data_IF_303392335224
#
_entry.id   IF_303392335224
#
_cell.length_a   1.000
_cell.length_b   1.000
_cell.length_c   1.000
_cell.angle_alpha   90.00
_cell.angle_beta   90.00
_cell.angle_gamma   90.00
#
_symmetry.space_group_name_H-M   'P 1'
#
loop_
_entity.id
_entity.type
_entity.pdbx_description
1 polymer ?
#
# COMPACT_ATOMS: atom_id res chain seq x y z
N UNK A 1 12.79 -22.79 -14.20
CA UNK A 1 13.14 -21.06 -14.71
C UNK A 1 11.57 -21.22 -13.78
N UNK A 2 11.58 -19.87 -12.40
CA UNK A 2 10.05 -20.03 -11.70
C UNK A 2 9.77 -18.52 -12.94
N UNK A 3 8.64 -19.06 -13.02
CA UNK A 3 7.63 -18.10 -13.74
C UNK A 3 7.26 -16.59 -13.07
N UNK A 4 6.91 -16.20 -13.64
CA UNK A 4 6.32 -14.82 -12.88
C UNK A 4 4.84 -15.66 -12.09
N UNK A 5 4.40 -15.05 -10.87
CA UNK A 5 3.26 -15.54 -10.79
C UNK A 5 1.82 -15.59 -11.40
N UNK A 6 1.55 -17.01 -11.82
CA UNK A 6 -0.05 -17.06 -12.36
C UNK A 6 -1.05 -16.08 -12.47
N UNK A 7 -1.58 -15.37 -13.55
CA UNK A 7 -2.63 -14.41 -12.97
C UNK A 7 -3.38 -14.34 -11.91
N UNK A 8 -3.78 -15.51 -11.85
CA UNK A 8 -4.90 -16.48 -10.46
C UNK A 8 -4.29 -15.73 -9.79
N UNK A 9 -3.11 -16.71 -9.23
CA UNK A 9 -2.31 -16.00 -7.92
C UNK A 9 -1.89 -14.84 -7.41
N UNK A 10 -1.71 -14.16 -8.54
CA UNK A 10 -1.23 -12.65 -8.46
C UNK A 10 -2.48 -11.93 -7.63
N UNK A 11 -3.47 -12.17 -8.65
CA UNK A 11 -5.17 -11.56 -8.42
C UNK A 11 -5.52 -11.49 -6.92
N UNK A 12 -4.85 -13.36 -6.63
CA UNK A 12 -5.76 -13.77 -5.02
C UNK A 12 -4.70 -12.75 -4.10
N UNK A 13 -3.28 -12.87 -4.74
CA UNK A 13 -2.31 -11.93 -3.62
C UNK A 13 -2.47 -10.78 -3.50
N UNK A 14 -2.77 -10.10 -4.73
CA UNK A 14 -3.12 -8.49 -4.48
C UNK A 14 -4.58 -8.28 -3.98
N UNK A 15 -5.31 -9.24 -3.83
CA UNK A 15 -6.64 -9.07 -2.74
C UNK A 15 -6.49 -9.41 -1.06
N UNK A 16 -5.76 -10.21 -1.16
CA UNK A 16 -5.30 -10.42 0.17
C UNK A 16 -4.08 -9.75 0.87
N UNK A 17 -3.10 -9.01 0.06
CA UNK A 17 -2.61 -7.87 0.59
C UNK A 17 -3.04 -6.18 0.32
N UNK A 18 -4.46 -6.36 -0.06
CA UNK A 18 -5.11 -5.29 -0.23
C UNK A 18 -6.14 -5.63 1.47
N UNK A 19 -5.88 -6.89 1.89
CA UNK A 19 -6.81 -6.94 3.36
C UNK A 19 -6.10 -6.50 4.13
N UNK A 20 -6.59 -5.67 5.08
CA UNK A 20 -6.28 -4.17 5.34
C UNK A 20 -5.21 -5.13 7.73
N UNK A 21 -4.77 -6.76 7.25
CA UNK A 21 -4.38 -7.04 8.46
C UNK A 21 -2.92 -6.71 8.76
N UNK A 22 -2.72 -6.00 9.68
CA UNK A 22 -0.79 -4.84 9.62
C UNK A 22 0.02 -6.20 9.98
N UNK A 23 0.30 -7.52 9.62
CA UNK A 23 0.83 -8.71 10.39
C UNK A 23 1.74 -9.26 8.83
N UNK A 24 3.08 -9.44 9.36
CA UNK A 24 4.11 -9.78 8.65
C UNK A 24 3.30 -11.74 8.72
N UNK A 25 2.90 -12.10 9.25
CA UNK A 25 2.12 -13.37 9.22
C UNK A 25 1.25 -13.26 7.63
N UNK A 26 0.71 -12.36 7.58
CA UNK A 26 -0.14 -11.62 6.27
C UNK A 26 0.41 -12.52 4.88
N UNK A 27 1.95 -11.61 4.57
CA UNK A 27 2.30 -12.43 3.88
C UNK A 27 2.91 -13.89 3.84
N UNK A 28 3.40 -14.38 4.69
CA UNK A 28 3.39 -15.92 5.06
C UNK A 28 2.21 -16.37 4.45
N UNK A 29 0.99 -16.30 4.89
CA UNK A 29 -0.28 -16.99 4.79
C UNK A 29 -0.52 -16.77 3.56
N UNK A 30 -0.24 -15.13 2.25
CA UNK A 30 -0.57 -14.94 1.09
C UNK A 30 0.61 -15.92 0.18
N UNK A 31 1.44 -16.28 0.66
CA UNK A 31 2.30 -17.26 -0.10
C UNK A 31 1.75 -18.67 -0.14
N UNK A 32 1.77 -19.04 1.17
CA UNK A 32 0.62 -20.51 1.46
C UNK A 32 -0.37 -20.42 0.78
N UNK A 33 -1.23 -19.66 0.92
CA UNK A 33 -2.33 -19.42 -0.26
C UNK A 33 -2.26 -20.29 -2.08
N UNK A 34 -1.08 -19.30 -2.22
CA UNK A 34 -0.89 -19.09 -3.27
C UNK A 34 0.47 -21.07 -3.81
N UNK A 35 0.66 -21.65 -2.49
CA UNK A 35 1.25 -23.04 -2.39
C UNK A 35 2.95 -22.49 -2.58
N UNK A 36 3.33 -21.36 -2.27
CA UNK A 36 4.72 -21.03 -2.42
C UNK A 36 5.33 -21.23 -0.95
N UNK A 37 7.00 -20.78 -1.10
CA UNK A 37 7.07 -20.41 -0.10
C UNK A 37 7.85 -19.11 0.02
N UNK A 38 7.83 -17.84 1.05
CA UNK A 38 7.76 -16.63 1.37
C UNK A 38 8.79 -15.86 0.42
N UNK A 39 9.96 -16.81 0.13
CA UNK A 39 10.88 -16.28 -0.76
C UNK A 39 10.83 -16.09 -2.29
N UNK A 40 9.89 -17.69 -2.65
CA UNK A 40 9.71 -18.16 -3.70
C UNK A 40 8.38 -16.89 -4.16
N UNK A 41 7.31 -16.61 -3.61
CA UNK A 41 6.38 -15.58 -3.54
C UNK A 41 6.83 -14.08 -3.85
N UNK A 42 8.36 -13.97 -3.26
CA UNK A 42 8.44 -12.55 -3.38
C UNK A 42 9.12 -12.15 -4.44
N UNK A 43 10.03 -13.10 -4.84
CA UNK A 43 10.97 -12.77 -6.38
C UNK A 43 9.55 -13.06 -7.63
N UNK A 44 8.67 -14.08 -7.06
CA UNK A 44 7.57 -14.39 -8.24
C UNK A 44 6.89 -12.84 -8.31
N UNK A 45 6.31 -12.21 -7.37
CA UNK A 45 6.05 -11.06 -7.14
C UNK A 45 6.39 -9.91 -7.47
N UNK A 46 7.61 -9.65 -7.02
CA UNK A 46 8.14 -8.45 -7.91
C UNK A 46 8.62 -8.60 -9.23
N UNK A 47 8.58 -9.98 -9.65
CA UNK A 47 8.22 -10.35 -11.42
C UNK A 47 7.50 -9.84 -12.09
N UNK A 48 6.00 -9.96 -11.43
CA UNK A 48 4.98 -9.81 -12.30
C UNK A 48 5.19 -8.09 -11.66
N UNK A 49 4.95 -7.43 -10.51
CA UNK A 49 4.50 -6.62 -10.66
C UNK A 49 5.66 -5.05 -10.40
N UNK A 50 6.96 -5.48 -10.23
CA UNK A 50 8.34 -5.00 -9.97
C UNK A 50 8.51 -4.75 -8.76
N UNK A 51 7.23 -5.01 -7.73
CA UNK A 51 7.90 -4.51 -6.31
C UNK A 51 7.68 -5.39 -5.44
N UNK A 52 8.86 -5.27 -4.25
CA UNK A 52 8.52 -6.16 -3.20
C UNK A 52 7.03 -6.69 -2.89
N UNK A 53 6.20 -7.47 -2.41
CA UNK A 53 5.22 -7.57 -1.75
C UNK A 53 4.95 -6.96 -0.36
N UNK A 54 5.51 -6.25 0.51
CA UNK A 54 5.72 -5.37 1.10
C UNK A 54 5.50 -3.98 0.87
N UNK A 55 6.59 -3.64 -0.47
CA UNK A 55 6.84 -1.83 -1.04
C UNK A 55 5.61 -1.77 -1.61
N UNK A 56 4.84 -2.60 -2.60
CA UNK A 56 3.39 -2.66 -3.41
C UNK A 56 2.32 -2.33 -1.97
N UNK A 57 2.29 -3.16 -0.90
CA UNK A 57 1.27 -2.71 -0.24
C UNK A 57 1.39 -1.32 0.70
N UNK A 58 2.81 -1.24 0.79
CA UNK A 58 2.74 0.55 1.80
C UNK A 58 2.32 1.40 0.31
N UNK A 59 2.94 0.67 -0.82
CA UNK A 59 2.45 2.13 -2.17
C UNK A 59 0.65 2.00 -1.85
N UNK A 60 0.12 0.79 -1.94
CA UNK A 60 -1.24 0.39 -1.97
C UNK A 60 -1.98 1.41 -0.82
N UNK A 61 -1.96 1.32 0.36
CA UNK A 61 -1.82 2.11 1.65
C UNK A 61 -1.89 3.30 1.17
N UNK A 62 -0.50 4.04 0.49
CA UNK A 62 -0.39 5.53 0.43
C UNK A 62 -0.71 5.86 -0.29
N UNK A 63 -1.70 5.56 -1.67
CA UNK A 63 -2.64 5.79 -2.20
C UNK A 63 -3.79 5.75 -2.05
N UNK A 64 -4.44 4.39 -1.51
CA UNK A 64 -5.53 4.92 -0.70
C UNK A 64 -5.75 6.26 0.23
N UNK A 65 -4.69 6.18 0.92
CA UNK A 65 -4.69 7.00 1.91
C UNK A 65 -4.76 8.83 1.04
N UNK A 66 -3.89 9.11 0.05
CA UNK A 66 -3.99 10.15 -0.45
C UNK A 66 -5.67 10.33 -1.10
N UNK A 67 -6.50 9.79 -1.71
CA UNK A 67 -7.50 9.58 -1.96
C UNK A 67 -8.55 10.01 -0.82
N UNK A 68 -8.77 9.35 0.24
CA UNK A 68 -8.92 9.60 1.72
C UNK A 68 -8.65 10.98 2.45
N UNK A 69 -7.53 11.60 2.11
CA UNK A 69 -6.99 12.78 2.50
C UNK A 69 -7.70 13.95 1.75
N UNK A 70 -8.52 13.59 0.43
CA UNK A 70 -9.38 14.72 -0.25
C UNK A 70 -10.53 15.11 0.52
N UNK A 71 -10.83 14.23 1.04
CA UNK A 71 -11.92 13.79 1.88
C UNK A 71 -12.40 14.67 3.02
N UNK A 72 -13.12 14.75 3.56
CA UNK A 72 -13.27 15.56 5.04
C UNK A 72 -12.63 14.59 5.88
N UNK A 73 -12.57 13.09 5.55
CA UNK A 73 -12.16 12.60 6.99
C UNK A 73 -11.11 13.36 7.79
N UNK A 74 -10.81 12.94 9.06
CA UNK A 74 -9.91 13.45 9.84
C UNK A 74 -8.36 12.64 9.60
N UNK A 75 -7.30 12.71 9.64
CA UNK A 75 -6.07 11.96 9.80
C UNK A 75 -6.37 10.73 10.40
N UNK A 76 -6.57 11.09 11.61
CA UNK A 76 -6.87 9.26 12.24
C UNK A 76 -7.93 8.68 11.36
N UNK A 77 -8.68 8.81 11.13
CA UNK A 77 -9.75 8.26 9.89
C UNK A 77 -9.02 7.24 8.95
N UNK A 78 -8.68 8.61 8.12
CA UNK A 78 -7.54 8.28 7.17
C UNK A 78 -6.75 7.16 6.77
N UNK A 79 -5.62 7.00 8.95
CA UNK A 79 -5.03 6.60 8.62
C UNK A 79 -5.20 4.71 8.93
N UNK A 80 -6.45 4.79 9.54
CA UNK A 80 -7.28 3.78 10.27
C UNK A 80 -8.14 3.17 8.67
N UNK A 81 -8.59 3.54 8.03
CA UNK A 81 -8.88 3.61 6.66
C UNK A 81 -8.09 2.92 5.78
N UNK A 82 -6.89 3.54 5.72
CA UNK A 82 -6.18 3.08 4.69
C UNK A 82 -4.87 1.92 4.76
N UNK A 83 -5.29 0.99 6.54
CA UNK A 83 -4.49 0.31 7.25
C UNK A 83 -3.42 0.59 8.09
N UNK A 84 -3.50 1.01 8.56
CA UNK A 84 -2.93 1.58 9.75
C UNK A 84 -3.37 1.77 11.36
N UNK A 85 -2.33 1.04 12.34
CA UNK A 85 -2.78 1.27 12.80
C UNK A 85 -3.41 2.56 13.91
N UNK A 86 -2.31 3.49 14.07
CA UNK A 86 -2.79 4.72 14.59
C UNK A 86 -2.33 6.12 13.53
N UNK A 87 -2.70 6.89 13.83
CA UNK A 87 -2.32 8.63 13.17
C UNK A 87 -1.02 8.55 13.23
N UNK A 88 -0.14 7.98 14.20
CA UNK A 88 1.18 8.39 14.41
C UNK A 88 2.51 7.73 13.51
N UNK A 89 1.71 6.41 13.21
CA UNK A 89 2.40 5.28 12.66
C UNK A 89 2.29 5.68 10.94
N UNK A 90 1.03 5.93 10.33
CA UNK A 90 0.47 6.69 9.36
C UNK A 90 1.35 7.91 8.86
N UNK A 91 1.13 9.18 10.03
CA UNK A 91 1.97 9.61 9.52
C UNK A 91 3.55 9.92 9.39
N UNK A 92 4.29 8.71 9.97
CA UNK A 92 5.65 8.88 9.84
C UNK A 92 5.87 8.47 8.38
N UNK A 93 5.23 7.22 8.48
CA UNK A 93 4.96 6.30 7.05
C UNK A 93 4.75 6.77 5.60
N UNK A 94 3.49 7.87 5.85
CA UNK A 94 3.25 8.55 4.83
C UNK A 94 4.23 9.72 4.47
N UNK A 95 5.03 10.68 5.36
CA UNK A 95 5.84 11.27 4.71
C UNK A 95 6.96 10.60 4.27
N UNK A 96 7.52 9.64 5.36
CA UNK A 96 8.77 9.10 4.73
C UNK A 96 8.77 8.66 3.15
N UNK A 97 7.55 8.48 2.62
CA UNK A 97 6.93 8.02 1.71
C UNK A 97 6.82 8.54 0.65
N UNK A 98 5.98 9.99 0.90
CA UNK A 98 5.43 10.58 0.09
C UNK A 98 6.28 11.89 0.02
N UNK A 99 7.26 12.29 1.19
CA UNK A 99 8.35 13.05 1.18
C UNK A 99 7.38 14.44 2.18
N UNK A 100 6.47 14.26 2.62
CA UNK A 100 5.51 15.81 3.32
C UNK A 100 4.74 14.94 3.96
N UNK A 101 4.14 15.89 4.79
CA UNK A 101 2.98 15.10 6.19
C UNK A 101 1.70 15.30 5.55
N UNK A 102 0.95 14.37 5.87
CA UNK A 102 -0.19 14.00 5.28
C UNK A 102 -1.21 15.33 5.66
N UNK A 103 -1.16 16.12 6.58
CA UNK A 103 -1.49 17.67 6.59
C UNK A 103 -1.16 18.59 5.39
N UNK A 104 0.18 18.92 5.12
CA UNK A 104 0.77 19.95 3.92
C UNK A 104 -0.09 18.82 2.90
N UNK A 105 0.00 17.14 2.11
CA UNK A 105 -0.45 16.78 0.79
C UNK A 105 -2.03 17.25 0.57
N UNK A 106 -2.63 17.38 2.64
CA UNK A 106 -4.31 17.81 2.27
C UNK A 106 -4.49 19.54 1.65
N UNK A 107 -3.31 20.25 2.39
CA UNK A 107 -3.51 21.54 1.83
C UNK A 107 -3.11 22.09 0.62
N UNK A 108 -2.11 21.36 0.16
CA UNK A 108 -1.57 21.10 -1.43
C UNK A 108 -2.48 21.00 -2.19
N UNK A 109 -3.65 19.72 -1.63
CA UNK A 109 -4.65 19.64 -3.08
C UNK A 109 -6.06 20.53 -2.86
N UNK A 110 -6.01 21.35 -1.90
CA UNK A 110 -6.81 22.60 -1.83
C UNK A 110 -6.49 23.33 -2.58
N UNK A 111 -5.22 23.71 -2.53
CA UNK A 111 -4.33 25.19 -3.08
C UNK A 111 -4.28 24.53 -4.83
N UNK A 112 -4.02 23.43 -4.59
CA UNK A 112 -3.88 22.42 -5.98
C UNK A 112 -4.84 22.26 -7.52
N UNK A 113 -5.64 23.02 -7.01
CA UNK A 113 -6.85 23.14 -8.36
C UNK A 113 -6.61 24.13 -8.93
N UNK A 114 -5.81 24.66 -8.62
CA UNK A 114 -4.81 25.74 -9.40
C UNK A 114 -3.59 25.16 -10.10
N UNK A 115 -3.04 24.97 -11.14
CA UNK A 115 -1.71 24.53 -11.55
C UNK A 115 -1.39 23.15 -11.63
N UNK A 116 -1.12 22.44 -11.94
CA UNK A 116 0.41 21.37 -12.73
C UNK A 116 0.20 21.22 -14.66
N UNK A 117 1.42 22.31 -15.03
CA UNK A 117 1.87 21.55 -16.10
C UNK A 117 3.00 21.12 -16.00
N UNK A 118 3.20 19.40 -16.55
CA UNK A 118 4.06 19.21 -16.74
C UNK A 118 3.72 18.35 -17.96
#
# INVERSE_FOLDING_TARGET
MPGSLAPHHLQQALELLLDNRDTPMAIIEIALACNLTRSHFSRAFKLSTGLSPLAWRLKARLEKAKKLLATSLSLTEVGLEAGFCDQSHFTKTFTRLAGMTPKAWRAEQVNGSSQSPY
#
